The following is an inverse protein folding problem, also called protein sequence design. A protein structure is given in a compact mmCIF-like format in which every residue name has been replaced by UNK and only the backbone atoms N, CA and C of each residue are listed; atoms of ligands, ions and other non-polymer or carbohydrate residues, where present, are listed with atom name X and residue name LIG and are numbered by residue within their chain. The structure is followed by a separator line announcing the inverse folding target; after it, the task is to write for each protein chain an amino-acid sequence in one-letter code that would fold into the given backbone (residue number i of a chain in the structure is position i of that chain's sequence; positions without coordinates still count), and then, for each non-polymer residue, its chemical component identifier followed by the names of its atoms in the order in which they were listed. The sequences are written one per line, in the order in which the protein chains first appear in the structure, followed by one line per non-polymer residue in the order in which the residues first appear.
data_IF_723449937321
#
_entry.id   IF_723449937321
#
_cell.length_a   1.000
_cell.length_b   1.000
_cell.length_c   1.000
_cell.angle_alpha   90.00
_cell.angle_beta   90.00
_cell.angle_gamma   90.00
#
_symmetry.space_group_name_H-M   'P 1'
#
loop_
_entity.id
_entity.type
_entity.pdbx_description
1 polymer ?
#
# COMPACT_ATOMS: atom_id res chain seq x y z
N UNK A 1 16.42 2.57 -13.05
CA UNK A 1 15.80 1.50 -13.03
C UNK A 1 16.73 0.20 -13.47
N UNK A 2 17.04 -0.83 -12.70
CA UNK A 2 17.24 -1.93 -13.32
C UNK A 2 16.45 -3.15 -14.77
N UNK A 3 16.99 -2.95 -15.64
CA UNK A 3 16.90 -4.12 -16.65
C UNK A 3 16.65 -4.87 -16.20
N UNK A 4 15.69 -5.89 -16.55
CA UNK A 4 15.33 -7.79 -15.96
C UNK A 4 15.55 -8.44 -17.39
N UNK A 5 16.11 -9.60 -17.58
CA UNK A 5 15.82 -10.24 -18.70
C UNK A 5 14.49 -10.73 -18.82
N UNK A 6 13.75 -11.20 -19.32
CA UNK A 6 12.71 -11.22 -19.41
C UNK A 6 12.36 -12.26 -19.93
N UNK A 7 12.04 -13.56 -18.87
CA UNK A 7 11.86 -15.25 -19.15
C UNK A 7 10.40 -15.56 -19.42
N UNK A 8 10.29 -16.13 -20.38
CA UNK A 8 8.77 -16.45 -20.74
C UNK A 8 9.09 -17.90 -20.80
N UNK A 9 7.81 -18.44 -19.96
CA UNK A 9 7.77 -19.26 -19.42
C UNK A 9 7.27 -19.77 -18.02
N UNK A 10 6.57 -20.20 -17.45
CA UNK A 10 6.46 -20.72 -16.16
C UNK A 10 7.35 -20.49 -15.05
N UNK A 11 8.64 -20.61 -14.91
CA UNK A 11 9.99 -19.88 -13.80
C UNK A 11 9.27 -19.04 -13.08
N UNK A 12 9.99 -18.94 -11.90
CA UNK A 12 9.90 -17.80 -11.34
C UNK A 12 10.78 -16.66 -11.20
N UNK A 13 9.98 -15.33 -11.41
CA UNK A 13 10.88 -13.90 -12.04
C UNK A 13 12.49 -13.89 -10.62
N UNK A 14 12.16 -14.19 -9.50
CA UNK A 14 13.36 -13.90 -8.45
C UNK A 14 13.46 -15.57 -8.06
N UNK A 15 14.93 -16.09 -8.05
CA UNK A 15 15.48 -16.84 -8.00
C UNK A 15 15.65 -16.69 -6.56
N UNK A 16 15.85 -16.18 -5.74
CA UNK A 16 15.92 -15.81 -4.07
C UNK A 16 14.56 -15.25 -3.75
N UNK A 17 14.20 -16.04 -2.68
CA UNK A 17 12.85 -15.84 -2.45
C UNK A 17 12.98 -16.21 -0.05
N UNK A 18 12.68 -14.76 -0.03
CA UNK A 18 12.55 -15.46 1.70
C UNK A 18 11.38 -14.78 2.42
N UNK A 19 10.67 -15.74 3.11
CA UNK A 19 9.41 -15.44 3.64
C UNK A 19 9.12 -15.35 4.98
N UNK A 20 9.04 -14.19 5.37
CA UNK A 20 8.45 -13.54 6.78
C UNK A 20 7.43 -13.48 7.17
N UNK A 21 7.03 -14.18 8.05
CA UNK A 21 5.03 -14.38 8.28
C UNK A 21 5.14 -14.52 9.93
N UNK A 22 4.45 -13.31 10.13
CA UNK A 22 3.79 -13.06 10.99
C UNK A 22 2.21 -13.63 11.49
N UNK A 23 1.35 -13.50 12.51
CA UNK A 23 -0.16 -13.84 12.60
C UNK A 23 -0.53 -13.00 11.80
N UNK A 24 -2.03 -13.32 11.83
CA UNK A 24 -3.10 -12.67 11.12
C UNK A 24 -3.20 -11.14 11.63
N UNK A 25 -3.07 -10.69 12.42
CA UNK A 25 -2.59 -9.69 12.98
C UNK A 25 -1.66 -8.97 13.40
N UNK A 26 -0.57 -9.43 12.71
CA UNK A 26 0.86 -9.17 12.62
C UNK A 26 1.01 -7.94 12.85
N UNK A 27 2.17 -7.49 13.39
CA UNK A 27 2.18 -5.42 12.69
C UNK A 27 3.32 -5.07 11.58
N UNK A 28 2.41 -5.07 11.05
CA UNK A 28 3.24 -4.49 9.58
C UNK A 28 4.49 -3.80 9.18
N UNK A 29 4.86 -3.05 10.72
CA UNK A 29 5.88 -2.59 10.31
C UNK A 29 6.83 -3.73 11.31
N UNK A 30 6.78 -4.21 11.95
CA UNK A 30 8.09 -5.44 12.48
C UNK A 30 8.23 -6.31 11.53
N UNK A 31 6.79 -6.45 10.42
CA UNK A 31 7.32 -7.66 9.43
C UNK A 31 8.08 -6.56 8.30
N UNK A 32 7.70 -5.52 7.85
CA UNK A 32 8.77 -4.49 7.43
C UNK A 32 10.24 -4.45 8.17
N UNK A 33 10.63 -4.38 9.38
CA UNK A 33 12.20 -4.24 9.66
C UNK A 33 12.32 -5.32 9.97
N UNK A 34 12.06 -6.55 9.83
CA UNK A 34 12.80 -7.66 9.68
C UNK A 34 13.07 -7.79 8.27
N UNK A 35 12.11 -7.58 7.16
CA UNK A 35 12.30 -7.18 6.07
C UNK A 35 13.58 -6.75 5.32
N UNK A 36 13.68 -5.37 5.99
CA UNK A 36 14.72 -4.52 5.79
C UNK A 36 15.95 -5.18 6.91
N UNK A 37 16.41 -5.72 7.54
CA UNK A 37 17.61 -6.22 8.28
C UNK A 37 18.06 -7.76 6.81
N UNK A 38 17.24 -8.25 6.23
CA UNK A 38 17.33 -9.07 5.70
C UNK A 38 17.86 -8.62 3.93
N UNK A 39 17.49 -7.27 3.87
CA UNK A 39 17.99 -6.57 2.58
C UNK A 39 19.00 -6.16 2.94
N UNK A 40 19.39 -5.00 4.40
CA UNK A 40 20.63 -4.83 4.40
C UNK A 40 21.72 -5.65 4.29
N UNK A 41 21.65 -6.83 5.09
CA UNK A 41 22.64 -8.40 4.56
C UNK A 41 22.95 -8.58 2.97
N UNK A 42 21.31 -8.49 2.04
CA UNK A 42 21.95 -8.58 0.63
C UNK A 42 22.73 -7.69 0.12
N UNK A 43 22.46 -5.64 0.26
CA UNK A 43 22.87 -5.07 0.00
C UNK A 43 24.08 -5.01 0.43
N UNK A 44 25.21 -5.66 1.06
CA UNK A 44 26.26 -5.59 1.39
C UNK A 44 26.96 -6.82 0.75
N UNK A 45 26.09 -7.69 0.01
CA UNK A 45 26.82 -8.49 -0.50
C UNK A 45 26.99 -8.79 -1.91
N UNK A 46 28.16 -8.66 -2.73
CA UNK A 46 28.38 -7.87 -4.11
C UNK A 46 27.57 -9.07 -5.02
N UNK A 47 27.44 -10.06 -4.63
CA UNK A 47 26.98 -11.27 -5.26
C UNK A 47 25.29 -11.11 -5.82
N UNK A 48 24.70 -10.39 -4.80
CA UNK A 48 23.44 -9.85 -4.76
C UNK A 48 23.14 -8.90 -5.76
N UNK A 49 22.16 -9.18 -7.08
CA UNK A 49 21.92 -8.34 -7.83
C UNK A 49 20.37 -7.23 -7.49
N UNK A 50 19.48 -7.36 -8.36
CA UNK A 50 18.31 -6.86 -8.31
C UNK A 50 17.79 -7.36 -7.41
N UNK A 51 17.22 -6.79 -6.12
CA UNK A 51 16.09 -7.20 -5.08
C UNK A 51 15.11 -6.10 -4.37
N UNK A 52 14.28 -6.95 -4.32
CA UNK A 52 12.61 -5.81 -3.88
C UNK A 52 12.22 -6.86 -2.40
N UNK A 53 10.89 -5.62 -1.98
CA UNK A 53 10.45 -6.33 -1.05
C UNK A 53 9.13 -6.36 -1.64
N UNK A 54 7.89 -7.67 -1.81
CA UNK A 54 6.90 -7.72 -2.50
C UNK A 54 5.60 -6.46 -1.96
N UNK A 55 6.28 -6.33 -0.74
CA UNK A 55 4.81 -5.62 -0.61
C UNK A 55 4.73 -3.97 -0.77
N UNK A 56 5.69 -3.78 -1.49
CA UNK A 56 6.62 -2.27 -2.22
C UNK A 56 6.30 -1.12 -1.32
N UNK A 57 6.51 0.25 -1.63
CA UNK A 57 6.56 0.93 -0.85
C UNK A 57 5.33 1.67 -0.26
N UNK A 58 5.26 2.28 0.98
CA UNK A 58 3.97 3.21 1.63
C UNK A 58 3.75 3.61 0.51
N UNK A 59 2.55 4.07 0.42
CA UNK A 59 2.00 5.45 -0.20
C UNK A 59 1.06 6.34 1.04
N UNK A 60 1.38 7.85 0.85
CA UNK A 60 0.56 8.37 1.82
C UNK A 60 -0.99 8.52 1.39
N UNK A 61 -1.53 8.26 2.69
CA UNK A 61 -2.65 8.75 2.74
C UNK A 61 -3.51 9.72 3.44
N UNK A 62 -4.29 10.77 2.87
CA UNK A 62 -4.88 11.99 3.39
C UNK A 62 -6.16 11.44 4.45
N UNK A 63 -6.02 11.47 5.61
CA UNK A 63 -7.02 11.46 6.10
C UNK A 63 -7.90 12.28 7.10
N UNK A 64 -9.03 13.13 6.80
CA UNK A 64 -10.01 13.47 7.23
C UNK A 64 -10.33 13.55 8.89
N UNK A 65 -9.81 14.30 9.64
CA UNK A 65 -10.08 14.20 11.33
C UNK A 65 -11.71 14.72 11.56
N UNK A 66 -12.13 13.86 11.70
CA UNK A 66 -13.61 13.70 12.20
C UNK A 66 -13.98 14.63 13.10
N UNK A 67 -14.57 15.66 13.34
CA UNK A 67 -15.03 15.57 14.30
C UNK A 67 -16.22 15.46 14.35
N UNK A 68 -17.03 14.79 15.88
CA UNK A 68 -17.99 14.00 15.96
C UNK A 68 -18.85 15.13 16.77
N UNK A 69 -18.61 15.64 17.04
CA UNK A 69 -19.43 16.69 18.02
C UNK A 69 -19.89 17.99 17.03
N UNK A 70 -19.15 18.50 16.41
CA UNK A 70 -19.85 18.85 14.97
C UNK A 70 -20.26 18.41 14.74
N UNK A 71 -20.02 17.48 13.94
CA UNK A 71 -21.02 17.15 12.81
C UNK A 71 -22.22 16.38 13.02
N UNK A 72 -22.05 16.31 14.16
CA UNK A 72 -23.14 15.74 15.16
C UNK A 72 -24.43 16.79 14.95
N UNK A 73 -24.09 17.64 15.37
CA UNK A 73 -24.99 19.44 15.24
C UNK A 73 -25.28 19.50 13.55
N UNK A 74 -24.37 19.16 12.89
CA UNK A 74 -24.65 19.80 11.30
C UNK A 74 -25.38 18.50 10.67
N UNK A 75 -25.73 17.43 11.51
CA UNK A 75 -26.23 15.81 10.80
C UNK A 75 -25.87 15.30 9.95
N UNK A 76 -24.47 15.51 10.15
CA UNK A 76 -23.21 14.75 9.08
C UNK A 76 -22.76 13.50 9.48
N UNK A 77 -23.22 12.62 8.88
CA UNK A 77 -22.44 11.12 8.90
C UNK A 77 -20.90 11.18 8.79
N UNK A 78 -20.11 10.29 9.48
CA UNK A 78 -18.69 9.98 8.75
C UNK A 78 -18.89 9.67 7.26
N UNK A 79 -19.58 8.74 7.03
CA UNK A 79 -19.32 8.08 5.67
C UNK A 79 -19.81 9.22 4.61
N UNK A 80 -20.90 10.23 4.54
CA UNK A 80 -20.74 11.85 4.04
C UNK A 80 -19.42 12.35 3.81
N UNK A 81 -18.82 12.44 4.85
CA UNK A 81 -17.56 13.34 4.64
C UNK A 81 -16.71 12.19 3.70
N UNK A 82 -16.40 10.57 3.81
CA UNK A 82 -15.96 10.23 3.42
C UNK A 82 -16.76 10.08 1.68
N UNK A 83 -17.78 10.45 1.52
CA UNK A 83 -17.81 9.92 0.35
C UNK A 83 -17.72 11.52 -0.37
N UNK A 84 -17.82 12.55 0.16
CA UNK A 84 -17.77 13.68 -0.62
C UNK A 84 -15.83 14.00 -0.87
N UNK A 85 -15.25 13.25 0.16
CA UNK A 85 -13.79 13.01 -0.38
C UNK A 85 -13.34 12.57 -1.61
N UNK A 86 -14.08 11.37 -1.56
CA UNK A 86 -13.86 10.09 -2.84
C UNK A 86 -14.42 10.99 -4.02
N UNK A 87 -15.38 11.48 -3.93
CA UNK A 87 -15.82 12.06 -4.95
C UNK A 87 -15.02 13.15 -5.30
N UNK A 88 -14.20 14.10 -4.67
CA UNK A 88 -13.47 15.07 -4.75
C UNK A 88 -12.31 14.30 -5.68
N UNK A 89 -11.33 13.94 -4.67
CA UNK A 89 -10.17 13.14 -5.27
C UNK A 89 -10.35 12.30 -6.42
N UNK A 90 -10.50 10.86 -5.89
CA UNK A 90 -10.84 9.65 -6.58
C UNK A 90 -11.96 9.75 -7.64
N UNK A 91 -13.06 10.44 -7.53
CA UNK A 91 -14.15 10.47 -8.08
C UNK A 91 -15.34 9.25 -7.76
N UNK A 92 -16.36 9.60 -8.54
CA UNK A 92 -17.68 8.90 -8.18
C UNK A 92 -18.19 8.16 -9.63
N UNK A 93 -18.35 7.14 -9.43
CA UNK A 93 -18.99 6.56 -10.65
C UNK A 93 -20.62 7.30 -10.31
N UNK A 94 -21.10 7.94 -11.35
CA UNK A 94 -22.37 8.18 -11.54
C UNK A 94 -23.48 7.62 -12.12
N UNK A 95 -23.05 6.98 -13.16
CA UNK A 95 -23.58 5.89 -14.16
C UNK A 95 -22.70 5.07 -15.03
N UNK A 96 -23.63 4.68 -16.49
CA UNK A 96 -22.81 3.35 -17.02
C UNK A 96 -23.29 4.22 -18.46
N UNK A 97 -21.94 4.44 -19.28
CA UNK A 97 -22.40 4.66 -20.54
C UNK A 97 -22.35 3.27 -21.69
N UNK A 98 -23.10 2.45 -22.32
CA UNK A 98 -23.06 1.48 -22.81
C UNK A 98 -22.56 1.91 -24.33
N UNK A 99 -20.97 1.23 -24.35
CA UNK A 99 -21.04 1.44 -26.32
C UNK A 99 -20.78 -0.21 -26.76
N UNK A 100 -21.75 -0.41 -27.73
CA UNK A 100 -21.89 -1.69 -28.22
C UNK A 100 -21.84 -2.68 -26.99
N UNK A 101 -20.98 -3.61 -26.64
CA UNK A 101 -20.60 -4.27 -25.77
C UNK A 101 -19.54 -4.47 -24.49
N UNK A 102 -19.45 -3.05 -24.17
CA UNK A 102 -18.66 -2.08 -23.64
C UNK A 102 -19.47 -1.87 -22.58
N UNK A 103 -19.72 -1.51 -21.12
CA UNK A 103 -19.83 -0.47 -20.09
C UNK A 103 -19.13 0.25 -19.75
N UNK A 104 -18.91 1.73 -19.91
CA UNK A 104 -18.16 2.52 -19.89
C UNK A 104 -18.41 3.34 -18.46
N UNK A 105 -17.88 3.32 -17.17
CA UNK A 105 -18.12 4.18 -16.31
C UNK A 105 -18.00 5.48 -16.18
N UNK A 106 -19.35 6.65 -16.20
CA UNK A 106 -19.20 8.25 -16.12
C UNK A 106 -19.02 8.58 -14.72
N UNK A 107 -17.60 9.22 -14.52
CA UNK A 107 -17.14 9.32 -13.15
C UNK A 107 -17.20 10.85 -13.06
N UNK A 108 -17.89 11.61 -11.74
CA UNK A 108 -17.64 12.72 -11.62
C UNK A 108 -16.34 12.58 -10.23
N UNK A 109 -15.39 13.39 -10.69
CA UNK A 109 -14.91 14.34 -9.75
C UNK A 109 -14.37 15.67 -9.94
N UNK A 110 -13.95 16.52 -9.48
CA UNK A 110 -13.12 17.32 -9.27
C UNK A 110 -12.21 17.84 -10.22
N UNK A 111 -12.18 18.71 -10.96
CA UNK A 111 -11.04 19.37 -11.84
C UNK A 111 -9.54 19.02 -11.15
N UNK A 112 -8.74 19.05 -12.38
CA UNK A 112 -7.95 18.63 -12.03
C UNK A 112 -6.77 20.05 -10.86
N UNK A 113 -6.67 20.94 -11.35
CA UNK A 113 -6.01 22.02 -11.06
C UNK A 113 -6.68 22.33 -8.92
N UNK A 114 -7.92 21.85 -8.94
CA UNK A 114 -8.85 21.67 -7.45
C UNK A 114 -8.44 20.94 -6.70
N UNK A 115 -7.63 19.59 -7.66
CA UNK A 115 -7.52 18.32 -6.67
C UNK A 115 -5.49 18.72 -6.42
N UNK A 116 -5.12 19.14 -7.59
CA UNK A 116 -3.57 19.32 -7.01
C UNK A 116 -3.32 19.95 -6.00
N UNK A 117 -3.94 20.96 -5.17
CA UNK A 117 -4.06 21.75 -3.99
C UNK A 117 -4.76 21.76 -2.93
N UNK A 118 -3.80 21.23 -1.86
CA UNK A 118 -4.75 20.94 -0.42
C UNK A 118 -5.80 21.49 -0.06
N UNK A 119 -5.42 23.55 -0.46
CA UNK A 119 -6.10 24.62 -0.07
C UNK A 119 -7.48 24.88 -0.58
N UNK A 120 -7.77 23.24 -1.49
CA UNK A 120 -9.13 23.50 -1.76
C UNK A 120 -9.97 22.51 -1.05
N UNK A 121 -9.03 21.49 0.22
CA UNK A 121 -10.05 20.56 0.89
C UNK A 121 -10.77 21.61 1.57
N UNK A 122 -10.53 22.09 2.31
CA UNK A 122 -11.27 22.89 3.70
C UNK A 122 -12.71 23.70 3.05
N UNK A 123 -12.58 23.85 1.33
CA UNK A 123 -13.78 24.17 0.91
C UNK A 123 -14.61 23.31 0.75
N UNK A 124 -14.37 22.04 0.59
CA UNK A 124 -14.46 21.08 -0.04
C UNK A 124 -16.43 20.75 0.29
N UNK A 125 -17.40 20.78 -0.12
CA UNK A 125 -18.76 20.62 0.11
C UNK A 125 -19.28 19.35 0.61
N UNK A 126 -19.73 18.64 1.61
CA UNK A 126 -20.08 18.01 2.26
C UNK A 126 -21.95 18.15 2.30
N UNK A 127 -22.64 16.60 1.46
CA UNK A 127 -24.11 17.24 1.84
C UNK A 127 -24.39 15.87 2.74
N UNK A 128 -25.11 16.21 3.92
CA UNK A 128 -25.88 14.88 5.25
C UNK A 128 -26.35 14.31 3.87
N UNK A 129 -26.69 12.90 4.49
CA UNK A 129 -27.51 12.41 4.22
C UNK A 129 -28.85 12.47 3.97
N UNK A 130 -29.14 13.35 4.74
CA UNK A 130 -30.50 13.41 5.74
C UNK A 130 -31.43 14.54 4.56
N UNK A 131 -30.34 15.59 4.20
CA UNK A 131 -30.90 17.22 3.65
C UNK A 131 -29.76 17.32 2.41
N UNK A 132 -30.75 18.10 1.51
CA UNK A 132 -29.92 19.25 0.43
C UNK A 132 -28.71 19.97 0.72
N UNK A 133 -28.99 20.21 1.67
CA UNK A 133 -28.10 21.66 1.80
C UNK A 133 -26.51 21.07 1.95
N UNK A 134 -25.64 21.47 1.79
CA UNK A 134 -24.21 20.75 1.90
C UNK A 134 -23.22 22.03 3.20
N UNK A 135 -22.45 22.17 3.42
CA UNK A 135 -21.55 22.48 4.42
C UNK A 135 -20.34 22.44 4.11
N UNK A 136 -19.26 23.58 4.21
CA UNK A 136 -17.74 22.76 3.95
C UNK A 136 -17.62 21.94 4.87
N UNK A 137 -16.33 21.21 4.39
CA UNK A 137 -15.46 19.95 5.05
C UNK A 137 -15.10 20.61 6.69
N UNK A 138 -14.57 21.81 6.26
CA UNK A 138 -14.18 22.16 7.59
C UNK A 138 -14.88 23.03 8.59
N UNK A 139 -16.08 22.38 8.66
CA UNK A 139 -16.87 22.89 10.10
C UNK A 139 -17.11 21.50 10.71
N UNK A 140 -16.76 20.42 9.98
CA UNK A 140 -17.15 18.79 10.53
C UNK A 140 -15.89 18.17 10.73
N UNK A 141 -14.64 18.74 10.54
CA UNK A 141 -13.31 18.23 10.43
C UNK A 141 -12.35 19.22 10.77
N UNK A 142 -11.75 18.86 11.56
CA UNK A 142 -10.28 19.10 12.35
C UNK A 142 -8.86 19.47 11.50
N UNK A 143 -9.05 19.23 10.31
CA UNK A 143 -8.29 19.64 9.38
C UNK A 143 -7.82 18.07 8.73
N UNK A 144 -6.92 17.67 7.99
CA UNK A 144 -6.10 16.59 7.50
C UNK A 144 -5.08 15.85 8.55
N UNK A 145 -4.68 14.81 8.04
CA UNK A 145 -3.76 14.19 8.80
C UNK A 145 -3.20 13.27 8.19
N UNK A 146 -2.05 13.49 7.52
CA UNK A 146 -0.97 12.38 6.60
C UNK A 146 -0.58 11.35 7.36
N UNK A 147 -1.21 9.74 6.83
CA UNK A 147 -0.71 8.65 7.31
C UNK A 147 -0.26 8.05 5.92
N UNK A 148 0.95 6.86 6.58
CA UNK A 148 1.39 5.77 5.52
C UNK A 148 0.97 4.75 5.47
N UNK A 149 0.52 4.35 4.83
CA UNK A 149 -0.23 3.03 4.38
C UNK A 149 0.76 2.07 3.59
N UNK A 150 0.30 1.27 4.04
CA UNK A 150 0.69 0.08 3.00
C UNK A 150 0.16 -0.08 2.08
N UNK A 151 0.95 -0.25 0.74
CA UNK A 151 0.44 -0.60 -0.85
C UNK A 151 -0.32 -1.72 -0.92
N UNK A 152 0.45 -3.21 -0.77
CA UNK A 152 -0.56 -4.19 -0.60
C UNK A 152 0.22 -5.10 0.74
N UNK A 153 -0.34 -5.75 1.32
CA UNK A 153 -0.23 -6.64 2.68
C UNK A 153 -0.57 -7.94 1.42
N UNK A 154 0.46 -9.19 1.22
CA UNK A 154 0.24 -10.34 1.44
C UNK A 154 0.01 -11.55 2.02
N UNK A 155 -0.86 -12.48 2.22
CA UNK A 155 -1.38 -13.48 3.47
C UNK A 155 -0.91 -14.88 2.53
N UNK A 156 -0.39 -15.48 3.16
CA UNK A 156 0.32 -17.02 2.91
C UNK A 156 -0.39 -17.82 4.24
N UNK A 157 -1.21 -18.52 3.81
CA UNK A 157 -1.88 -19.81 5.03
C UNK A 157 -2.14 -18.92 5.98
N UNK A 158 -3.39 -17.81 5.82
CA UNK A 158 -3.80 -17.02 6.92
C UNK A 158 -2.57 -16.06 7.14
N UNK A 159 -1.66 -16.12 7.52
CA UNK A 159 -0.62 -15.36 7.61
C UNK A 159 -0.24 -14.58 6.94
N UNK A 160 -0.37 -13.09 7.49
CA UNK A 160 0.75 -12.04 7.32
C UNK A 160 2.04 -12.24 6.77
N UNK A 161 2.60 -12.39 5.69
CA UNK A 161 3.47 -12.55 4.95
C UNK A 161 4.26 -11.59 4.11
N UNK A 162 5.43 -10.85 4.08
CA UNK A 162 6.28 -10.24 3.77
C UNK A 162 7.51 -11.48 2.82
N UNK A 163 7.74 -10.87 2.05
CA UNK A 163 9.16 -11.85 0.96
C UNK A 163 10.12 -10.70 0.54
N UNK A 164 11.26 -11.27 0.69
CA UNK A 164 12.38 -10.59 0.50
C UNK A 164 12.73 -11.24 -0.88
N UNK A 165 12.91 -10.63 -2.15
CA UNK A 165 13.07 -11.18 -3.41
C UNK A 165 14.76 -10.59 -3.71
N UNK A 166 15.23 -11.29 -4.22
CA UNK A 166 16.72 -11.34 -5.12
C UNK A 166 17.13 -12.09 -5.90
N UNK A 167 17.55 -11.39 -7.46
CA UNK A 167 18.52 -12.38 -8.49
C UNK A 167 19.80 -12.22 -7.70
N UNK A 168 21.03 -13.42 -8.27
CA UNK A 168 21.84 -12.82 -8.41
C UNK A 168 22.64 -12.10 -9.53
N UNK A 169 24.03 -11.54 -9.39
CA UNK A 169 24.55 -10.38 -10.45
C UNK A 169 25.03 -11.06 -11.59
N UNK A 170 24.60 -10.66 -12.44
CA UNK A 170 24.92 -11.87 -13.97
C UNK A 170 25.99 -12.39 -14.05
N UNK A 171 26.10 -13.75 -14.21
CA UNK A 171 27.18 -14.58 -14.39
C UNK A 171 27.57 -15.15 -12.66
N UNK A 172 26.57 -15.18 -11.99
CA UNK A 172 26.79 -15.73 -10.61
C UNK A 172 25.37 -16.63 -10.92
N UNK A 173 25.58 -17.38 -9.50
CA UNK A 173 24.20 -19.16 -9.49
C UNK A 173 23.34 -18.45 -8.31
N UNK A 174 22.62 -18.84 -8.01
CA UNK A 174 21.66 -18.65 -6.65
C UNK A 174 22.43 -19.43 -5.62
N UNK A 175 23.34 -21.17 -5.76
CA UNK A 175 23.84 -21.40 -4.90
C UNK A 175 24.80 -21.05 -4.39
N UNK A 176 25.92 -19.97 -5.04
CA UNK A 176 26.90 -19.03 -4.76
C UNK A 176 26.70 -18.32 -3.91
N UNK A 177 25.41 -17.34 -4.41
CA UNK A 177 24.87 -16.28 -3.29
C UNK A 177 24.39 -16.85 -2.07
N UNK A 178 23.53 -17.96 -2.34
CA UNK A 178 22.81 -18.58 -0.76
C UNK A 178 24.52 -19.21 0.11
N UNK A 179 25.30 -19.21 -0.24
CA UNK A 179 26.40 -19.88 0.77
C UNK A 179 27.66 -18.38 1.30
N UNK A 180 26.99 -17.42 0.47
CA UNK A 180 27.63 -15.87 1.51
C UNK A 180 26.51 -15.69 2.58
N UNK A 181 25.20 -15.88 2.33
CA UNK A 181 23.81 -15.10 3.01
C UNK A 181 22.72 -15.86 3.99
N UNK A 182 23.01 -17.43 3.86
CA UNK A 182 21.85 -17.97 4.45
C UNK A 182 22.37 -18.40 6.14
N UNK A 183 23.66 -18.24 6.25
CA UNK A 183 23.88 -18.30 7.91
C UNK A 183 23.59 -17.30 8.39
N UNK A 184 23.94 -15.63 7.79
CA UNK A 184 23.75 -14.54 8.23
C UNK A 184 22.23 -14.05 8.34
N UNK A 185 21.40 -14.58 7.02
CA UNK A 185 20.12 -14.70 7.41
C UNK A 185 19.48 -15.14 8.61
N UNK A 186 19.57 -16.55 8.32
CA UNK A 186 19.57 -17.66 9.66
C UNK A 186 20.01 -17.71 11.28
N UNK A 187 20.48 -16.21 10.93
CA UNK A 187 20.38 -15.83 12.15
C UNK A 187 20.10 -14.84 12.93
N UNK A 188 19.49 -14.18 12.18
CA UNK A 188 17.97 -13.21 12.97
C UNK A 188 17.03 -13.66 13.25
N UNK A 189 16.98 -13.05 14.78
CA UNK A 189 16.06 -13.78 15.56
C UNK A 189 14.47 -13.11 15.41
N UNK A 190 14.06 -14.56 15.53
CA UNK A 190 12.45 -14.29 14.96
C UNK A 190 11.92 -13.81 16.34
N UNK A 191 10.67 -12.68 16.24
CA UNK A 191 9.60 -12.51 17.56
C UNK A 191 8.82 -13.42 17.86
N UNK A 192 8.41 -13.79 19.28
CA UNK A 192 7.50 -14.93 19.14
C UNK A 192 6.12 -14.84 17.87
N UNK A 193 6.05 -15.70 17.49
CA UNK A 193 4.29 -15.99 16.41
C UNK A 193 4.92 -15.51 15.06
N UNK A 194 6.00 -15.19 14.82
CA UNK A 194 6.88 -14.87 13.83
C UNK A 194 7.41 -16.45 13.17
N UNK A 195 7.74 -16.34 12.45
CA UNK A 195 8.35 -17.28 11.17
C UNK A 195 9.06 -17.04 10.24
N UNK A 196 10.33 -17.52 9.18
CA UNK A 196 11.06 -17.33 7.80
C UNK A 196 10.74 -18.36 7.72
N UNK A 197 11.05 -18.90 6.40
CA UNK A 197 10.95 -19.95 5.51
C UNK A 197 11.53 -19.51 3.96
N UNK A 198 12.39 -20.37 3.67
CA UNK A 198 13.12 -20.15 2.09
C UNK A 198 12.03 -20.71 1.53
N UNK A 199 11.51 -19.82 -0.13
CA UNK A 199 10.86 -19.97 -1.23
C UNK A 199 11.43 -20.48 -2.18
#
# INVERSE_FOLDING_TARGET
VPMRKFDVGPGQTWQFQYWISGPAIADTELLRSLSEEVLDLLRDEPLAGAMQVDWRQKVPKMVPVYNQERARYAGVAREDVANATKRAYDGRTIGLYREQDELLPIVLRHVEDDRASLASFDVLQVQPGLTTSTLPIAQVTDGIKMEWEETRVWRRDRRRTITVQANPVLGQTLPTLMKQVQTKIEAIEMPPGYKAEWG
#
